data_IF_063909206576
#
_entry.id   IF_063909206576
#
_cell.length_a   1.000
_cell.length_b   1.000
_cell.length_c   1.000
_cell.angle_alpha   90.00
_cell.angle_beta   90.00
_cell.angle_gamma   90.00
#
_symmetry.space_group_name_H-M   'P 1'
#
loop_
_entity.id
_entity.type
_entity.pdbx_description
1 polymer ?
#
# COMPACT_ATOMS: atom_id res chain seq x y z
N UNK A 1 9.33 -4.52 12.53
CA UNK A 1 8.12 -5.14 12.20
C UNK A 1 8.29 -4.61 10.52
N UNK A 2 7.49 -5.54 9.97
CA UNK A 2 7.49 -5.22 8.57
C UNK A 2 5.86 -5.35 8.19
N UNK A 3 5.80 -4.08 7.16
CA UNK A 3 4.61 -3.45 6.78
C UNK A 3 4.56 -3.62 5.13
N UNK A 4 4.29 -4.78 5.03
CA UNK A 4 3.92 -5.27 3.63
C UNK A 4 3.04 -5.02 2.49
N UNK A 5 3.48 -4.44 1.15
CA UNK A 5 2.18 -3.97 0.77
C UNK A 5 2.31 -4.74 -0.74
N UNK A 6 1.43 -5.46 -1.36
CA UNK A 6 0.96 -6.70 -2.22
C UNK A 6 0.45 -5.95 -3.53
N UNK A 7 0.72 -5.49 -4.43
CA UNK A 7 -0.34 -4.61 -5.70
C UNK A 7 -0.15 -5.94 -6.70
N UNK A 8 -1.65 -6.35 -6.80
CA UNK A 8 -2.19 -7.10 -7.65
C UNK A 8 -3.23 -6.66 -9.05
N UNK A 9 -3.56 -7.29 -10.21
CA UNK A 9 -3.72 -6.82 -11.06
C UNK A 9 -4.60 -8.16 -10.97
N UNK A 10 -6.08 -8.34 -12.01
CA UNK A 10 -6.71 -8.85 -12.63
C UNK A 10 -6.20 -9.99 -13.69
N UNK A 11 -6.04 -11.42 -13.22
CA UNK A 11 -6.06 -12.53 -14.41
C UNK A 11 -6.58 -11.93 -15.56
N UNK A 12 -5.92 -11.99 -16.52
CA UNK A 12 -6.77 -11.90 -17.69
C UNK A 12 -8.29 -12.67 -18.14
N UNK A 13 -9.38 -12.39 -18.86
CA UNK A 13 -10.60 -12.45 -18.60
C UNK A 13 -11.42 -12.35 -17.65
N UNK A 14 -10.89 -11.70 -16.22
CA UNK A 14 -11.61 -11.06 -15.01
C UNK A 14 -11.99 -9.41 -15.05
N UNK A 15 -12.91 -9.27 -15.30
CA UNK A 15 -13.16 -8.03 -14.65
C UNK A 15 -12.34 -7.18 -13.38
N UNK A 16 -12.39 -6.19 -13.33
CA UNK A 16 -12.16 -5.64 -11.73
C UNK A 16 -12.79 -5.67 -10.85
N UNK A 17 -13.98 -6.09 -11.34
CA UNK A 17 -14.96 -6.13 -10.01
C UNK A 17 -15.08 -7.43 -9.53
N UNK A 18 -14.89 -8.48 -10.61
CA UNK A 18 -15.06 -9.71 -9.88
C UNK A 18 -13.65 -10.49 -9.54
N UNK A 19 -12.64 -9.78 -9.92
CA UNK A 19 -11.17 -9.55 -9.50
C UNK A 19 -11.23 -9.04 -7.89
N UNK A 20 -11.75 -8.53 -7.47
CA UNK A 20 -11.91 -7.43 -5.79
C UNK A 20 -12.33 -8.35 -5.16
N UNK A 21 -13.82 -8.49 -5.67
CA UNK A 21 -14.78 -9.63 -5.36
C UNK A 21 -14.15 -11.17 -4.55
N UNK A 22 -13.34 -11.20 -5.82
CA UNK A 22 -12.49 -12.52 -5.38
C UNK A 22 -11.66 -12.53 -4.33
N UNK A 23 -11.14 -11.74 -4.49
CA UNK A 23 -10.06 -11.25 -3.25
C UNK A 23 -10.14 -11.42 -1.71
N UNK A 24 -11.26 -10.32 -2.22
CA UNK A 24 -12.01 -9.74 -0.75
C UNK A 24 -12.51 -10.91 0.10
N UNK A 25 -13.38 -11.86 -0.53
CA UNK A 25 -14.47 -12.43 -0.09
C UNK A 25 -13.74 -14.12 -0.38
N UNK A 26 -13.30 -14.21 -1.00
CA UNK A 26 -12.28 -15.70 -1.04
C UNK A 26 -11.32 -15.85 -0.86
N UNK A 27 -10.12 -15.32 -1.44
CA UNK A 27 -8.69 -15.70 -1.19
C UNK A 27 -7.94 -14.75 -0.11
N UNK A 28 -8.68 -13.81 0.17
CA UNK A 28 -8.23 -13.09 1.52
C UNK A 28 -8.53 -14.08 2.78
N UNK A 29 -10.04 -14.43 2.67
CA UNK A 29 -10.69 -15.28 4.09
C UNK A 29 -10.49 -16.77 4.03
N UNK A 30 -10.53 -16.92 3.22
CA UNK A 30 -10.42 -18.56 2.97
C UNK A 30 -8.57 -19.05 2.88
N UNK A 31 -7.99 -18.17 2.58
CA UNK A 31 -6.35 -18.60 2.05
C UNK A 31 -5.66 -17.80 3.31
N UNK A 32 -5.48 -16.53 3.04
CA UNK A 32 -4.00 -15.48 3.19
C UNK A 32 -4.41 -15.47 4.61
N UNK A 33 -5.24 -14.94 5.43
CA UNK A 33 -5.32 -14.92 6.62
C UNK A 33 -5.48 -15.94 7.58
N UNK A 34 -5.08 -17.53 6.94
CA UNK A 34 -4.83 -18.25 7.85
C UNK A 34 -3.10 -18.43 8.09
N UNK A 35 -2.58 -17.93 7.56
CA UNK A 35 -1.03 -17.54 7.68
C UNK A 35 -0.68 -17.37 9.00
N UNK A 36 -0.13 -18.43 10.10
CA UNK A 36 0.01 -17.85 11.29
C UNK A 36 0.90 -16.77 11.65
N UNK A 37 2.10 -16.16 10.55
CA UNK A 37 2.69 -15.38 10.73
C UNK A 37 2.12 -13.87 10.62
N UNK A 38 0.93 -13.77 9.82
CA UNK A 38 0.29 -12.64 9.29
C UNK A 38 -0.07 -11.81 10.71
N UNK A 39 0.28 -10.66 11.43
CA UNK A 39 -0.77 -9.94 12.45
C UNK A 39 -2.16 -9.07 11.59
N UNK A 40 -1.50 -8.68 11.43
CA UNK A 40 -2.67 -7.36 10.37
C UNK A 40 -3.01 -7.91 8.82
N UNK A 41 -3.89 -8.24 8.58
CA UNK A 41 -4.57 -8.18 6.95
C UNK A 41 -5.31 -6.95 6.77
N UNK A 42 -5.32 -6.01 5.84
CA UNK A 42 -6.02 -5.43 4.57
C UNK A 42 -6.08 -5.64 3.19
N UNK A 43 -7.18 -5.39 2.45
CA UNK A 43 -7.77 -5.65 1.00
C UNK A 43 -8.17 -4.07 0.97
N UNK A 44 -7.15 -3.55 0.09
CA UNK A 44 -7.18 -2.32 -0.59
C UNK A 44 -7.98 -2.51 -2.01
N UNK A 45 -9.47 -2.51 -2.23
CA UNK A 45 -9.85 -2.39 -3.52
C UNK A 45 -9.55 -1.35 -4.18
N UNK A 46 -8.79 -0.88 -5.57
CA UNK A 46 -9.09 0.35 -5.73
C UNK A 46 -10.57 1.00 -6.12
N UNK A 47 -10.47 2.29 -6.66
CA UNK A 47 -11.99 3.05 -6.69
C UNK A 47 -11.34 4.43 -8.15
N UNK A 48 -12.08 4.40 -8.69
CA UNK A 48 -12.21 5.76 -9.77
C UNK A 48 -12.93 6.59 -9.05
N UNK A 49 -11.69 7.39 -9.32
CA UNK A 49 -11.89 8.73 -8.83
C UNK A 49 -11.24 9.96 -10.00
N UNK A 50 -12.58 10.75 -10.21
CA UNK A 50 -12.40 11.64 -11.38
C UNK A 50 -10.86 12.43 -11.51
N UNK A 51 -10.41 12.92 -12.24
CA UNK A 51 -8.79 13.20 -12.31
C UNK A 51 -7.53 12.59 -12.02
N UNK A 52 -7.74 11.22 -11.99
CA UNK A 52 -6.91 9.94 -11.94
C UNK A 52 -6.45 9.80 -12.72
N UNK A 53 -6.72 10.33 -14.51
CA UNK A 53 -6.56 9.65 -15.32
C UNK A 53 -5.25 8.61 -15.85
N UNK A 54 -4.63 8.08 -14.81
CA UNK A 54 -3.50 7.32 -15.03
C UNK A 54 -3.84 6.17 -15.16
N UNK A 55 -3.43 5.54 -16.32
CA UNK A 55 -3.86 4.02 -16.59
C UNK A 55 -3.09 3.05 -15.50
N UNK A 56 -3.57 2.38 -14.39
CA UNK A 56 -2.74 1.57 -13.41
C UNK A 56 -3.16 -0.02 -13.73
N UNK A 57 -2.37 -0.88 -13.91
CA UNK A 57 -2.35 -2.24 -14.11
C UNK A 57 -2.98 -3.04 -12.63
N UNK A 58 -2.75 -2.21 -11.81
CA UNK A 58 -3.19 -2.89 -10.42
C UNK A 58 -4.19 -2.38 -10.14
N UNK A 59 -5.34 -3.41 -9.72
CA UNK A 59 -6.92 -3.23 -8.96
C UNK A 59 -7.02 -3.45 -7.79
N UNK A 60 -5.74 -3.57 -7.01
CA UNK A 60 -6.10 -3.64 -5.18
C UNK A 60 -4.88 -4.13 -4.94
N UNK A 61 -4.81 -3.66 -3.53
CA UNK A 61 -3.12 -3.90 -2.92
C UNK A 61 -3.44 -4.67 -1.59
N UNK A 62 -3.00 -5.58 -1.15
CA UNK A 62 -2.87 -6.47 0.16
C UNK A 62 -1.74 -5.18 0.81
N UNK A 63 -2.14 -4.70 2.61
CA UNK A 63 -1.49 -4.39 3.59
C UNK A 63 -1.21 -5.62 4.36
N UNK A 64 -0.23 -6.01 4.55
CA UNK A 64 0.25 -7.53 5.29
C UNK A 64 1.00 -6.69 6.55
N UNK A 65 1.11 -7.11 8.00
CA UNK A 65 2.42 -6.82 9.05
C UNK A 65 2.32 -8.04 9.49
N UNK A 66 3.79 -8.02 9.26
CA UNK A 66 4.57 -9.36 10.21
C UNK A 66 5.48 -8.88 11.22
N UNK A 67 6.05 -9.79 11.98
CA UNK A 67 6.55 -9.24 13.48
C UNK A 67 8.32 -9.09 12.68
N UNK A 68 8.94 -9.62 11.70
CA UNK A 68 10.17 -9.16 11.38
C UNK A 68 10.36 -9.91 10.33
N UNK A 69 11.84 -9.87 9.78
CA UNK A 69 12.37 -10.63 8.35
C UNK A 69 12.24 -12.01 8.49
N UNK A 70 12.41 -12.61 9.88
CA UNK A 70 12.32 -14.40 9.80
C UNK A 70 10.71 -14.58 9.67
N UNK A 71 10.12 -14.12 10.25
CA UNK A 71 8.32 -14.03 10.45
C UNK A 71 7.98 -14.25 9.05
N UNK A 72 8.68 -13.46 7.90
CA UNK A 72 7.86 -13.11 6.62
C UNK A 72 8.85 -14.36 5.88
N UNK A 73 9.95 -14.55 6.46
CA UNK A 73 10.84 -15.92 5.38
C UNK A 73 9.69 -17.18 5.77
N UNK A 74 9.78 -17.15 7.06
CA UNK A 74 8.69 -18.65 7.23
C UNK A 74 7.48 -18.38 6.84
N UNK A 75 6.45 -17.53 6.90
CA UNK A 75 5.23 -17.21 6.36
C UNK A 75 5.05 -17.77 4.74
N UNK A 76 5.90 -17.93 3.91
CA UNK A 76 5.91 -18.48 2.66
C UNK A 76 6.51 -19.89 2.08
N UNK A 77 6.73 -20.58 3.87
CA UNK A 77 6.95 -21.73 3.33
C UNK A 77 5.76 -22.61 4.21
N UNK A 78 4.73 -22.47 5.11
CA UNK A 78 3.66 -22.93 5.62
C UNK A 78 2.53 -23.52 4.30
N UNK A 79 2.32 -24.43 4.94
CA UNK A 79 1.24 -25.52 4.04
C UNK A 79 0.02 -24.03 4.10
N UNK A 80 -0.43 -22.93 4.62
CA UNK A 80 -1.17 -21.97 4.23
C UNK A 80 -1.19 -21.64 3.12
N UNK A 81 0.33 -21.04 3.21
CA UNK A 81 0.89 -20.42 2.01
C UNK A 81 0.85 -21.35 0.57
N UNK A 82 1.46 -22.36 0.67
CA UNK A 82 2.07 -23.06 -0.60
C UNK A 82 0.70 -24.07 -0.73
N UNK A 83 -0.17 -24.00 -0.28
CA UNK A 83 -0.99 -25.12 -0.49
C UNK A 83 -2.44 -24.56 -0.38
N UNK A 84 -2.49 -23.16 0.24
CA UNK A 84 -3.32 -22.29 0.13
C UNK A 84 -3.46 -21.58 -0.64
N UNK A 85 -2.90 -20.02 -0.32
CA UNK A 85 -2.55 -18.84 -1.01
C UNK A 85 -2.45 -18.82 -2.55
N UNK A 86 -0.84 -19.41 -2.34
CA UNK A 86 -0.09 -19.57 -3.45
C UNK A 86 -0.25 -20.70 -4.50
N UNK A 87 -1.43 -21.79 -4.30
CA UNK A 87 -1.88 -21.97 -4.53
C UNK A 87 -3.43 -22.21 -5.87
N UNK A 88 -3.56 -20.59 -4.41
CA UNK A 88 -5.25 -20.32 -5.26
C UNK A 88 -4.98 -19.02 -5.76
N UNK A 89 -3.64 -18.38 -6.00
CA UNK A 89 -3.46 -17.01 -6.68
C UNK A 89 -3.76 -17.10 -8.58
N UNK A 90 -3.37 -18.27 -9.25
CA UNK A 90 -3.91 -18.44 -10.60
C UNK A 90 -5.16 -18.15 -11.01
N UNK A 91 -6.51 -18.45 -9.84
CA UNK A 91 -7.75 -18.03 -9.71
C UNK A 91 -8.66 -16.79 -10.62
N UNK A 92 -7.52 -15.85 -9.62
CA UNK A 92 -7.75 -14.62 -9.46
C UNK A 92 -6.72 -13.42 -10.09
N UNK A 93 -5.51 -13.97 -9.67
CA UNK A 93 -4.13 -12.37 -10.03
C UNK A 93 -3.44 -13.27 -11.10
N UNK A 94 -2.87 -12.28 -11.88
CA UNK A 94 -1.87 -11.83 -12.74
C UNK A 94 -0.79 -12.04 -12.07
N UNK A 95 -0.50 -13.38 -11.40
CA UNK A 95 1.07 -12.95 -10.59
C UNK A 95 1.92 -12.90 -10.89
N UNK A 96 2.46 -13.08 -12.17
CA UNK A 96 3.65 -12.29 -13.12
C UNK A 96 3.81 -10.68 -13.05
N UNK A 97 2.59 -10.27 -12.69
CA UNK A 97 2.44 -8.90 -12.76
C UNK A 97 2.63 -8.54 -11.04
N UNK A 98 2.48 -9.29 -10.21
CA UNK A 98 2.46 -9.09 -8.88
C UNK A 98 3.73 -8.33 -8.35
N UNK A 99 3.98 -7.11 -7.26
CA UNK A 99 4.38 -6.47 -7.14
C UNK A 99 4.46 -6.65 -5.37
N UNK A 100 5.31 -6.84 -4.72
CA UNK A 100 5.51 -7.39 -3.06
C UNK A 100 6.39 -5.76 -2.59
N UNK A 101 6.13 -5.20 -2.08
CA UNK A 101 7.25 -4.15 -1.41
C UNK A 101 7.13 -3.77 0.05
N UNK A 102 8.47 -4.85 0.76
CA UNK A 102 8.41 -4.93 2.25
C UNK A 102 9.08 -3.75 3.11
N UNK A 103 8.06 -3.14 3.84
CA UNK A 103 8.36 -1.22 4.25
C UNK A 103 8.40 -1.43 5.83
N UNK A 104 8.94 -0.32 6.01
CA UNK A 104 9.15 0.41 7.13
C UNK A 104 8.29 1.45 6.88
N UNK A 105 7.12 1.40 8.01
CA UNK A 105 5.85 2.92 8.20
C UNK A 105 6.22 3.53 9.51
N UNK A 106 6.03 4.89 9.30
CA UNK A 106 6.38 5.76 9.81
C UNK A 106 4.91 6.61 10.29
N UNK A 107 4.56 6.80 11.25
CA UNK A 107 3.05 7.75 11.29
C UNK A 107 3.57 9.16 11.61
N UNK A 108 3.52 9.97 10.63
CA UNK A 108 3.29 11.49 10.61
C UNK A 108 2.24 12.17 11.24
N UNK A 109 0.98 12.29 10.72
CA UNK A 109 -0.36 12.07 11.36
C UNK A 109 -1.17 11.32 11.48
N UNK A 110 -2.04 11.37 12.33
CA UNK A 110 -3.20 10.55 12.94
C UNK A 110 -3.06 8.96 13.37
N UNK A 111 -3.82 8.45 13.76
CA UNK A 111 -3.28 6.98 14.43
C UNK A 111 -4.13 6.14 13.18
N UNK A 112 -3.50 4.95 13.69
CA UNK A 112 -4.28 3.80 12.90
C UNK A 112 -5.76 3.92 12.95
N UNK A 113 -6.78 3.66 11.90
CA UNK A 113 -7.95 3.60 12.88
C UNK A 113 -7.96 1.92 13.11
N UNK A 114 -8.49 2.12 14.44
CA UNK A 114 -8.69 0.76 15.16
C UNK A 114 -10.08 -0.22 14.82
N UNK A 115 -11.12 0.87 14.11
CA UNK A 115 -12.52 0.20 14.36
C UNK A 115 -12.49 -0.62 12.56
N UNK A 116 -12.47 -1.83 12.99
CA UNK A 116 -12.92 -2.65 11.64
C UNK A 116 -13.94 -2.41 11.45
N UNK A 117 -14.68 -1.85 11.74
CA UNK A 117 -16.76 -1.58 11.36
C UNK A 117 -16.67 -0.80 10.01
N UNK A 118 -15.78 0.23 9.91
CA UNK A 118 -16.30 1.11 8.37
C UNK A 118 -14.94 1.06 7.57
N UNK A 119 -14.96 0.93 6.34
CA UNK A 119 -13.94 1.22 5.46
C UNK A 119 -13.11 2.27 5.38
N UNK A 120 -11.54 2.55 5.85
CA UNK A 120 -10.79 3.48 5.39
C UNK A 120 -11.08 3.67 3.61
N UNK A 121 -10.99 5.62 3.33
CA UNK A 121 -10.61 5.42 2.69
C UNK A 121 -9.23 6.75 2.48
N UNK A 122 -8.69 6.11 1.39
CA UNK A 122 -7.25 6.78 0.85
C UNK A 122 -6.70 6.51 -0.38
N UNK A 123 -5.94 7.72 -0.76
CA UNK A 123 -4.77 7.56 -1.79
C UNK A 123 -3.36 7.16 -1.34
N UNK A 124 -2.92 6.18 -1.89
CA UNK A 124 -1.60 5.42 -1.85
C UNK A 124 -0.83 6.21 -2.94
N UNK A 125 0.48 6.86 -2.72
CA UNK A 125 1.44 7.11 -3.46
C UNK A 125 2.52 6.42 -3.73
N UNK A 126 3.14 5.87 -4.70
CA UNK A 126 4.37 5.02 -4.60
C UNK A 126 5.54 5.56 -5.56
N UNK A 127 6.37 5.94 -4.83
CA UNK A 127 7.01 6.78 -5.25
C UNK A 127 8.43 5.89 -5.72
N UNK A 128 8.73 5.95 -6.74
CA UNK A 128 10.41 6.15 -6.99
C UNK A 128 11.36 7.35 -7.32
N UNK A 129 12.60 7.11 -6.19
CA UNK A 129 13.49 8.28 -6.08
C UNK A 129 14.07 8.36 -7.62
N UNK A 130 14.84 9.26 -7.74
CA UNK A 130 15.04 10.20 -8.49
C UNK A 130 16.72 9.70 -9.01
N UNK A 131 16.90 9.68 -10.27
CA UNK A 131 18.15 8.25 -10.71
C UNK A 131 19.26 8.97 -9.79
N UNK A 132 19.69 10.33 -10.30
CA UNK A 132 20.50 11.09 -9.40
C UNK A 132 20.75 11.30 -8.02
N UNK A 133 19.65 10.94 -7.35
CA UNK A 133 19.17 11.06 -5.80
C UNK A 133 20.15 9.77 -5.19
N UNK A 134 20.79 9.69 -4.48
CA UNK A 134 20.98 8.65 -3.35
C UNK A 134 19.60 8.32 -2.85
N UNK A 135 20.19 7.13 -2.11
CA UNK A 135 19.04 6.01 -1.54
C UNK A 135 18.88 6.86 0.10
N UNK A 136 20.41 7.26 0.52
CA UNK A 136 20.67 8.37 2.01
C UNK A 136 19.29 9.35 1.70
N UNK A 137 19.96 10.27 0.88
CA UNK A 137 19.51 11.29 0.74
C UNK A 137 17.62 10.80 0.70
N UNK A 138 17.44 10.31 -0.44
CA UNK A 138 16.04 9.73 -0.76
C UNK A 138 15.69 9.76 0.76
N UNK A 139 15.82 8.86 1.22
CA UNK A 139 15.27 8.06 2.95
C UNK A 139 15.12 9.46 3.72
N UNK A 140 16.05 10.73 3.78
CA UNK A 140 16.55 11.45 4.50
C UNK A 140 15.60 12.35 4.31
N UNK A 141 15.38 13.13 3.13
CA UNK A 141 14.08 14.29 2.43
C UNK A 141 12.93 13.51 2.58
N UNK A 142 12.41 11.69 2.55
CA UNK A 142 10.90 11.81 2.72
C UNK A 142 10.62 11.28 3.45
N UNK A 143 11.82 11.45 4.97
CA UNK A 143 11.07 11.17 6.41
C UNK A 143 10.84 12.25 7.30
N UNK A 144 11.26 13.45 6.77
CA UNK A 144 11.99 14.48 7.33
C UNK A 144 10.68 15.73 6.39
N UNK A 145 11.91 16.05 5.57
CA UNK A 145 11.33 17.35 4.26
C UNK A 145 10.02 17.06 4.04
N UNK A 146 9.51 15.75 3.14
CA UNK A 146 8.53 15.51 2.21
C UNK A 146 7.17 15.57 3.61
N UNK A 147 7.35 14.99 4.82
CA UNK A 147 6.32 14.40 5.71
C UNK A 147 5.79 16.18 6.12
N UNK A 148 6.86 17.12 6.83
CA UNK A 148 6.62 17.93 6.91
C UNK A 148 6.10 19.39 6.08
N UNK A 149 6.87 18.83 4.58
CA UNK A 149 5.63 19.54 3.55
C UNK A 149 4.06 19.42 3.41
N UNK A 150 3.91 17.86 3.47
CA UNK A 150 2.15 17.57 3.68
C UNK A 150 1.93 18.07 4.37
N UNK A 151 2.43 18.38 5.71
CA UNK A 151 1.87 18.78 7.35
C UNK A 151 1.05 20.21 7.20
N UNK A 152 2.65 20.77 6.17
CA UNK A 152 2.27 22.17 6.08
C UNK A 152 0.97 22.81 5.13
N UNK A 153 1.29 21.74 3.90
CA UNK A 153 0.26 21.86 2.94
C UNK A 153 -1.01 22.28 3.32
N UNK A 154 -1.55 21.66 3.96
CA UNK A 154 -3.41 21.95 5.42
C UNK A 154 -4.17 21.35 3.61
N UNK A 155 -3.69 20.03 3.63
CA UNK A 155 -4.38 19.31 2.30
C UNK A 155 -6.18 19.05 3.19
N UNK A 156 -7.09 19.84 2.35
CA UNK A 156 -8.28 19.25 2.64
C UNK A 156 -8.75 18.08 3.17
N UNK A 157 -9.62 17.70 4.71
CA UNK A 157 -10.08 16.54 4.33
C UNK A 157 -8.94 15.31 4.93
N UNK A 158 -7.69 15.90 4.80
CA UNK A 158 -6.59 14.83 5.57
C UNK A 158 -6.90 14.40 6.67
N UNK A 159 -6.71 13.46 7.18
CA UNK A 159 -6.84 12.68 8.45
C UNK A 159 -5.63 12.18 9.05
N UNK A 160 -4.81 11.66 8.17
CA UNK A 160 -4.02 10.63 8.21
C UNK A 160 -2.78 10.72 7.27
N UNK A 161 -1.76 10.51 7.83
CA UNK A 161 -0.61 10.84 6.67
C UNK A 161 0.24 9.59 7.32
N UNK A 162 0.59 8.50 6.94
CA UNK A 162 1.95 7.49 7.02
C UNK A 162 2.13 7.24 6.06
N UNK A 163 3.72 7.07 6.14
CA UNK A 163 4.90 7.50 5.61
C UNK A 163 5.68 5.34 5.55
N UNK A 164 5.76 5.25 4.29
CA UNK A 164 6.36 3.24 4.21
C UNK A 164 7.65 3.62 3.49
N UNK A 165 8.55 3.41 4.28
CA UNK A 165 9.77 3.52 3.33
C UNK A 165 10.59 1.79 2.85
N UNK A 166 10.78 1.51 1.88
CA UNK A 166 11.17 0.40 1.38
C UNK A 166 12.52 -0.28 2.20
N UNK A 167 12.47 -1.12 2.49
CA UNK A 167 13.47 -1.85 3.50
C UNK A 167 15.09 -1.72 2.63
N UNK A 168 15.85 -1.60 3.17
CA UNK A 168 16.70 -1.60 2.63
C UNK A 168 17.75 -2.79 2.58
N UNK A 169 17.50 -4.26 3.08
CA UNK A 169 17.81 -5.74 2.10
C UNK A 169 17.16 -5.51 0.24
N UNK A 170 16.51 -4.90 0.27
CA UNK A 170 15.50 -4.84 -1.10
C UNK A 170 16.52 -4.41 -1.64
N UNK A 171 17.35 -3.49 -1.30
CA UNK A 171 18.66 -3.27 -2.91
C UNK A 171 19.42 -3.92 -2.16
N UNK A 172 19.89 -4.77 -1.53
CA UNK A 172 20.79 -5.46 -1.50
C UNK A 172 21.00 -6.86 -2.32
N UNK A 173 19.68 -7.31 -2.70
CA UNK A 173 19.48 -8.51 -3.48
C UNK A 173 19.50 -8.21 -5.09
N UNK A 174 20.82 -7.51 -5.69
CA UNK A 174 20.72 -6.95 -6.83
C UNK A 174 20.11 -6.29 -7.57
N UNK A 175 18.89 -5.43 -7.02
CA UNK A 175 18.69 -3.98 -7.49
C UNK A 175 17.94 -3.49 -6.83
N UNK A 176 17.47 -2.66 -7.49
CA UNK A 176 16.40 -0.97 -6.57
C UNK A 176 14.71 -2.15 -6.73
N UNK A 177 14.04 -2.20 -5.73
CA UNK A 177 12.40 -2.50 -5.73
C UNK A 177 12.02 -1.92 -6.94
N UNK A 178 10.75 -1.71 -7.18
CA UNK A 178 10.12 -1.01 -8.35
C UNK A 178 10.20 0.05 -7.46
N UNK A 179 9.28 0.17 -6.15
CA UNK A 179 9.31 1.77 -5.56
C UNK A 179 10.24 1.74 -4.08
N UNK A 180 10.68 2.83 -3.96
CA UNK A 180 11.47 3.60 -2.58
C UNK A 180 10.47 3.57 -1.61
N UNK A 181 9.05 3.92 -2.04
CA UNK A 181 8.74 4.09 -0.52
C UNK A 181 7.21 4.29 -1.14
N UNK A 182 6.08 4.00 -0.37
CA UNK A 182 4.78 4.40 -0.19
C UNK A 182 4.23 5.68 0.73
N UNK A 183 3.21 6.68 0.44
CA UNK A 183 2.32 7.60 0.89
C UNK A 183 1.48 6.80 1.15
N UNK A 184 0.45 6.98 2.46
CA UNK A 184 -1.14 6.38 2.62
C UNK A 184 -1.55 8.11 3.19
N UNK A 185 -2.51 8.47 2.19
CA UNK A 185 -3.12 10.39 2.83
C UNK A 185 -4.99 9.46 2.75
N UNK A 186 -5.00 9.69 3.82
CA UNK A 186 -6.62 9.25 4.42
C UNK A 186 -7.32 10.37 4.47
N UNK A 187 -9.09 9.70 4.01
CA UNK A 187 -10.46 10.50 4.58
C UNK A 187 -11.34 9.85 5.02
N UNK A 188 -12.31 10.40 5.89
CA UNK A 188 -12.91 9.85 6.53
C UNK A 188 -14.01 9.35 5.49
N UNK A 189 -14.52 9.91 4.42
CA UNK A 189 -15.09 9.21 3.64
C UNK A 189 -15.25 9.25 2.34
N UNK A 190 -15.51 8.56 1.46
CA UNK A 190 -15.21 8.61 -0.30
C UNK A 190 -15.60 9.77 -0.73
N UNK A 191 -16.77 10.59 -0.07
CA UNK A 191 -16.90 12.13 -0.18
C UNK A 191 -15.41 13.15 -0.06
N UNK A 192 -15.08 12.76 1.20
CA UNK A 192 -13.83 13.39 1.72
C UNK A 192 -12.32 13.40 0.61
N UNK A 193 -12.47 11.78 0.53
CA UNK A 193 -11.34 11.63 -0.83
C UNK A 193 -11.09 12.44 -1.58
N UNK A 194 -12.86 12.19 -2.31
CA UNK A 194 -12.71 13.42 -3.67
C UNK A 194 -12.99 14.74 -3.87
N UNK A 195 -12.72 14.95 -3.03
CA UNK A 195 -12.53 16.86 -2.06
C UNK A 195 -11.28 16.75 -2.16
N UNK A 196 -10.49 15.48 -1.09
CA UNK A 196 -9.12 16.02 -0.89
C UNK A 196 -8.35 15.75 -2.39
N UNK A 197 -8.68 14.84 -3.26
CA UNK A 197 -7.52 14.32 -4.37
C UNK A 197 -8.25 15.74 -5.39
N UNK A 198 -9.36 16.20 -5.61
CA UNK A 198 -9.60 17.19 -6.61
C UNK A 198 -8.92 18.90 -5.78
N UNK A 199 -8.78 19.07 -4.81
CA UNK A 199 -7.78 20.59 -4.15
C UNK A 199 -6.46 20.70 -4.58
N UNK A 200 -6.38 22.01 -4.89
CA UNK A 200 -5.35 22.55 -5.33
C UNK A 200 -3.96 22.09 -4.43
N UNK A 201 -4.18 21.85 -3.14
CA UNK A 201 -3.17 21.26 -2.10
C UNK A 201 -2.77 20.45 -2.50
N UNK A 202 -3.26 19.12 -2.61
CA UNK A 202 -2.91 17.73 -3.22
C UNK A 202 -2.46 17.47 -4.30
N UNK A 203 -3.11 18.48 -5.70
CA UNK A 203 -2.68 18.35 -6.69
C UNK A 203 -1.62 19.04 -7.16
N UNK A 204 -0.93 19.97 -5.95
CA UNK A 204 0.42 20.52 -5.97
C UNK A 204 1.45 19.59 -5.61
N UNK A 205 1.43 18.55 -4.86
CA UNK A 205 2.11 17.30 -4.08
C UNK A 205 2.32 16.46 -5.36
N UNK A 206 0.97 16.33 -5.90
CA UNK A 206 1.38 15.19 -7.14
C UNK A 206 2.04 15.42 -8.49
N UNK A 207 2.22 16.65 -8.76
CA UNK A 207 2.91 17.35 -9.62
C UNK A 207 4.59 16.85 -9.77
N UNK A 208 5.04 16.36 -10.61
CA UNK A 208 6.68 15.76 -10.44
C UNK A 208 7.62 16.68 -10.39
N UNK A 209 7.17 17.97 -11.06
CA UNK A 209 8.21 19.50 -10.80
C UNK A 209 7.87 20.17 -9.50
N UNK A 210 7.12 20.11 -9.13
CA UNK A 210 6.86 20.15 -7.49
C UNK A 210 7.31 19.35 -6.24
N UNK A 211 6.82 18.17 -6.35
CA UNK A 211 7.34 17.38 -5.24
C UNK A 211 8.82 17.18 -4.98
N UNK A 212 9.62 16.98 -6.10
CA UNK A 212 11.11 16.91 -5.77
C UNK A 212 11.38 15.63 -5.25
N UNK A 213 10.85 14.28 -4.87
CA UNK A 213 10.93 13.26 -4.86
C UNK A 213 11.50 11.82 -5.98
N UNK A 214 10.22 11.96 -6.51
CA UNK A 214 9.95 10.97 -7.74
C UNK A 214 10.07 11.72 -9.11
N UNK A 215 10.57 10.62 -10.21
CA UNK A 215 10.93 11.03 -11.52
C UNK A 215 9.59 10.74 -11.68
N UNK A 216 8.89 12.15 -12.99
CA UNK A 216 7.68 11.74 -13.05
C UNK A 216 7.25 10.78 -13.48
N UNK A 217 7.68 9.91 -14.02
CA UNK A 217 7.13 8.51 -14.26
C UNK A 217 7.29 7.88 -12.76
N UNK A 218 7.50 8.27 -12.19
CA UNK A 218 8.15 7.17 -10.91
C UNK A 218 7.43 7.48 -10.16
N UNK A 219 5.95 8.59 -10.14
CA UNK A 219 4.53 8.41 -9.17
C UNK A 219 3.90 7.57 -9.57
N UNK A 220 3.44 6.48 -8.73
CA UNK A 220 2.22 5.74 -9.32
C UNK A 220 1.34 6.13 -8.26
N UNK A 221 -0.06 6.75 -8.18
CA UNK A 221 -0.76 6.97 -7.66
C UNK A 221 -2.30 6.09 -7.48
N UNK A 222 -2.62 5.70 -6.48
CA UNK A 222 -4.09 5.15 -6.36
C UNK A 222 -5.17 4.97 -5.27
N UNK A 223 -6.16 6.03 -5.60
CA UNK A 223 -7.38 5.40 -4.53
C UNK A 223 -7.89 4.33 -4.28
N UNK A 224 -8.08 4.10 -2.90
CA UNK A 224 -8.58 2.87 -2.29
C UNK A 224 -9.64 2.92 -1.46
N UNK A 225 -10.45 1.60 -1.51
CA UNK A 225 -11.33 1.43 -0.52
C UNK A 225 -10.93 0.44 0.51
N UNK A 226 -10.09 0.93 1.79
CA UNK A 226 -9.64 -0.38 2.10
C UNK A 226 -10.55 -0.74 3.51
N UNK A 227 -10.15 -2.45 3.77
CA UNK A 227 -11.22 -2.87 4.60
C UNK A 227 -10.30 -4.03 5.50
N UNK A 228 -10.53 -4.76 6.65
CA UNK A 228 -9.97 -5.42 7.39
C UNK A 228 -10.23 -6.70 7.33
N UNK A 229 -9.24 -7.32 6.90
CA UNK A 229 -9.52 -9.11 6.77
C UNK A 229 -9.47 -9.73 8.49
N UNK A 230 -7.79 -9.08 8.89
CA UNK A 230 -7.35 -9.57 9.95
C UNK A 230 -7.33 -8.18 10.46
N UNK A 231 -8.34 -7.82 11.75
CA UNK A 231 -7.99 -6.92 12.44
C UNK A 231 -6.62 -6.57 13.55
N UNK A 232 -6.09 -5.77 14.39
CA UNK A 232 -5.42 -5.53 15.30
C UNK A 232 -5.67 -6.85 16.33
N UNK A 233 -7.03 -6.56 16.87
CA UNK A 233 -7.59 -7.48 18.00
C UNK A 233 -7.39 -9.15 17.46
N UNK A 234 -7.54 -9.43 16.02
CA UNK A 234 -7.28 -10.96 15.75
C UNK A 234 -6.17 -12.04 16.12
N UNK A 235 -5.41 -11.38 16.61
CA UNK A 235 -3.73 -11.91 16.58
C UNK A 235 -2.72 -10.88 16.75
N UNK A 236 -3.29 -10.45 18.42
CA UNK A 236 -2.09 -9.92 19.17
C UNK A 236 -0.60 -10.60 18.87
N UNK A 237 0.30 -9.26 19.53
CA UNK A 237 1.41 -9.30 19.47
C UNK A 237 1.71 -10.54 20.77
N UNK A 238 2.56 -11.45 20.67
CA UNK A 238 3.34 -12.08 22.09
C UNK A 238 4.06 -10.37 22.58
N UNK A 239 3.77 -11.23 23.77
CA UNK A 239 3.99 -9.73 25.19
C UNK A 239 5.54 -10.60 25.55
#
# INVERSE_FOLDING_TARGET
>A
MIHQHILAAPRPGLSEAEFQDYWRYVHALKFARKIPQIRKYKVNSRIDIPGQDREIEFSGIAEIWLDNEQAQADSIKTPEFLDGALHDEPNWAASWQTIGLDTEAHDVMGVDPSDAEFPEYKIMLFHKKKRDMSLTDFRSLYTSGYADKIQGAKIPNLVRVLCCLSKERLYEAGGAPPFDAVTHLSANSMLDLKSMVASPQLQAFLDPEHGGLSEWWGLVTMAVRSEWVLGPEARPYPF
#
